data_IF_740536957145
#
_entry.id   IF_740536957145
#
_cell.length_a   1.000
_cell.length_b   1.000
_cell.length_c   1.000
_cell.angle_alpha   90.00
_cell.angle_beta   90.00
_cell.angle_gamma   90.00
#
_symmetry.space_group_name_H-M   'P 1'
#
loop_
_entity.id
_entity.type
_entity.pdbx_description
1 polymer ?
#
# COMPACT_ATOMS: atom_id res chain seq x y z
N UNK A 1 15.10 -7.38 30.46
CA UNK A 1 14.04 -6.86 29.58
C UNK A 1 13.94 -6.15 28.05
N UNK A 2 13.17 -6.71 27.20
CA UNK A 2 13.34 -6.29 26.16
C UNK A 2 13.48 -4.80 26.45
N UNK A 3 13.70 -4.01 25.55
CA UNK A 3 13.76 -2.61 25.24
C UNK A 3 12.85 -2.07 24.48
N UNK A 4 11.79 -2.91 23.86
CA UNK A 4 10.82 -2.92 23.06
C UNK A 4 9.63 -3.37 23.51
N UNK A 5 8.61 -2.57 23.44
CA UNK A 5 7.35 -2.71 23.78
C UNK A 5 6.63 -4.66 22.93
N UNK A 6 5.67 -5.16 23.29
CA UNK A 6 5.50 -6.65 22.90
C UNK A 6 4.87 -6.31 21.36
N UNK A 7 5.17 -6.71 20.53
CA UNK A 7 4.67 -6.47 19.13
C UNK A 7 5.53 -5.71 18.00
N UNK A 8 6.80 -4.81 19.10
CA UNK A 8 7.87 -4.61 18.30
C UNK A 8 7.68 -3.13 18.34
N UNK A 9 8.48 -2.16 17.96
CA UNK A 9 8.22 -0.29 17.69
C UNK A 9 7.47 0.15 16.63
N UNK A 10 7.13 1.25 16.34
CA UNK A 10 6.91 1.77 15.03
C UNK A 10 7.43 1.10 14.00
N UNK A 11 6.57 0.64 12.81
CA UNK A 11 7.12 -0.14 11.67
C UNK A 11 8.20 0.72 10.91
N UNK A 12 8.87 2.14 11.27
CA UNK A 12 9.45 2.81 10.89
C UNK A 12 11.15 2.72 11.63
N UNK A 13 10.84 2.27 12.71
CA UNK A 13 12.32 1.91 13.15
C UNK A 13 13.36 1.00 12.98
N UNK A 14 14.13 1.63 12.01
CA UNK A 14 15.15 0.65 11.70
C UNK A 14 16.54 0.07 12.10
N UNK A 15 16.68 0.22 13.84
CA UNK A 15 17.19 0.08 14.73
C UNK A 15 16.71 -1.52 15.44
N UNK A 16 15.36 -1.28 15.27
CA UNK A 16 14.86 -2.89 15.53
C UNK A 16 14.94 -3.69 14.45
N UNK A 17 15.87 -4.79 14.48
CA UNK A 17 16.47 -5.49 13.49
C UNK A 17 15.15 -6.47 12.78
N UNK A 18 14.03 -7.41 13.55
CA UNK A 18 12.84 -8.04 13.47
C UNK A 18 12.29 -6.96 11.88
N UNK A 19 12.35 -5.59 11.73
CA UNK A 19 11.49 -5.03 10.53
C UNK A 19 12.44 -4.98 9.82
N UNK A 20 13.97 -5.54 9.85
CA UNK A 20 14.63 -5.31 8.78
C UNK A 20 14.74 -6.93 7.88
N UNK A 21 14.14 -7.55 8.66
CA UNK A 21 14.54 -9.47 8.12
C UNK A 21 13.43 -9.42 6.92
N UNK A 22 13.67 -9.80 6.09
CA UNK A 22 12.95 -10.34 4.81
C UNK A 22 12.33 -11.20 5.41
N UNK A 23 11.27 -11.31 4.88
CA UNK A 23 10.30 -12.58 4.70
C UNK A 23 10.73 -13.35 3.10
N UNK A 24 10.96 -14.64 3.01
CA UNK A 24 10.92 -14.93 1.80
C UNK A 24 9.71 -15.30 1.15
N UNK A 25 8.93 -15.61 1.53
CA UNK A 25 7.17 -15.71 1.37
C UNK A 25 6.74 -14.49 1.54
N UNK A 26 6.84 -13.75 1.77
CA UNK A 26 6.46 -12.39 1.37
C UNK A 26 7.45 -11.28 -0.17
N UNK A 27 8.22 -11.80 -0.56
CA UNK A 27 8.44 -11.42 -2.29
C UNK A 27 8.25 -12.42 -3.23
N UNK A 28 7.49 -11.76 -4.14
CA UNK A 28 6.88 -12.59 -5.52
C UNK A 28 8.18 -12.51 -6.21
N UNK A 29 8.41 -14.14 -6.15
CA UNK A 29 9.60 -14.26 -7.78
C UNK A 29 9.69 -13.79 -8.88
N UNK A 30 8.44 -13.27 -9.25
CA UNK A 30 8.73 -12.31 -10.43
C UNK A 30 8.30 -10.65 -10.43
N UNK A 31 8.55 -10.42 -9.15
CA UNK A 31 9.39 -8.47 -9.33
C UNK A 31 10.82 -8.91 -8.93
N UNK A 32 11.28 -8.15 -9.65
CA UNK A 32 12.87 -8.62 -9.96
C UNK A 32 13.14 -7.25 -9.23
N UNK A 33 12.87 -6.02 -8.72
CA UNK A 33 12.73 -4.93 -7.97
C UNK A 33 14.00 -5.11 -7.16
N UNK A 34 15.26 -4.51 -6.88
CA UNK A 34 16.16 -4.64 -5.85
C UNK A 34 15.33 -4.23 -4.82
N UNK A 35 15.89 -4.90 -3.43
CA UNK A 35 15.38 -4.17 -2.19
C UNK A 35 16.08 -2.70 -1.68
N UNK A 36 15.21 -1.89 -2.23
CA UNK A 36 16.28 -0.61 -1.82
C UNK A 36 15.41 0.08 -0.94
N UNK A 37 16.45 0.80 -0.23
CA UNK A 37 16.05 1.88 0.82
C UNK A 37 15.66 2.78 0.46
N UNK A 38 14.24 3.27 1.12
CA UNK A 38 13.57 4.93 0.75
C UNK A 38 14.05 5.58 0.43
N UNK A 39 13.83 6.68 -0.72
CA UNK A 39 14.98 7.97 -1.18
C UNK A 39 15.09 9.05 -0.10
N UNK A 40 14.52 8.83 1.15
CA UNK A 40 14.52 9.90 2.01
C UNK A 40 15.63 9.46 3.43
N UNK A 41 16.55 8.63 3.01
CA UNK A 41 17.69 8.30 3.95
C UNK A 41 17.23 7.26 5.62
N UNK A 42 15.95 6.65 5.51
CA UNK A 42 15.39 6.02 6.13
C UNK A 42 16.13 4.40 6.14
N UNK A 43 16.43 3.80 6.93
CA UNK A 43 17.11 2.38 7.23
C UNK A 43 15.76 1.57 6.40
N UNK A 44 16.53 0.48 5.80
CA UNK A 44 15.84 -0.80 4.92
C UNK A 44 15.28 -1.30 6.14
N UNK A 45 14.03 -1.22 5.56
CA UNK A 45 12.97 -2.09 6.25
C UNK A 45 12.45 -3.25 5.51
N UNK A 46 12.14 -4.38 5.86
CA UNK A 46 12.21 -5.68 4.48
C UNK A 46 10.74 -5.19 3.77
N UNK A 47 10.49 -5.65 2.78
CA UNK A 47 9.79 -5.79 1.62
C UNK A 47 8.44 -6.48 1.27
N UNK A 48 7.60 -5.84 0.75
CA UNK A 48 6.33 -7.50 0.80
C UNK A 48 5.63 -6.94 -1.18
N UNK A 49 5.77 -8.05 -1.38
CA UNK A 49 4.83 -8.25 -3.06
C UNK A 49 3.01 -8.27 -2.74
N UNK A 50 2.67 -8.37 -0.96
CA UNK A 50 1.80 -8.72 -0.83
C UNK A 50 0.51 -7.58 0.20
N UNK A 51 -0.57 -7.50 -0.44
CA UNK A 51 -1.41 -6.34 0.08
C UNK A 51 -2.49 -7.30 0.35
N UNK A 52 -3.14 -6.20 1.78
CA UNK A 52 -4.49 -6.72 2.42
C UNK A 52 -5.64 -5.47 2.07
N UNK A 53 -6.68 -6.31 1.35
CA UNK A 53 -7.77 -5.74 1.00
C UNK A 53 -8.44 -5.16 1.89
N UNK A 54 -8.34 -4.08 2.41
CA UNK A 54 -9.38 -2.99 2.47
C UNK A 54 -11.06 -2.69 2.17
N UNK A 55 -11.05 -3.22 1.04
CA UNK A 55 -13.11 -2.71 0.56
C UNK A 55 -12.71 -1.94 -0.33
N UNK A 56 -13.66 -1.29 -0.62
CA UNK A 56 -14.02 -0.27 -1.73
C UNK A 56 -14.45 1.09 -1.17
N UNK A 57 -13.31 2.20 0.14
CA UNK A 57 -13.71 2.65 0.55
C UNK A 57 -12.31 3.47 0.49
N UNK A 58 -12.61 4.61 0.21
CA UNK A 58 -11.79 5.81 0.56
C UNK A 58 -11.37 6.47 1.73
N UNK A 59 -12.18 6.86 2.39
CA UNK A 59 -12.23 8.15 2.97
C UNK A 59 -12.22 7.37 4.80
N UNK A 60 -11.11 7.26 5.38
CA UNK A 60 -11.69 6.83 6.76
C UNK A 60 -10.95 4.92 6.60
N UNK A 61 -11.14 4.55 5.68
CA UNK A 61 -10.55 3.04 5.61
C UNK A 61 -9.43 3.01 6.35
N UNK A 62 -8.48 3.54 6.93
CA UNK A 62 -7.34 3.17 7.59
C UNK A 62 -7.38 3.02 9.01
N UNK A 63 -8.49 3.80 9.37
CA UNK A 63 -9.10 4.14 10.69
C UNK A 63 -9.70 3.26 11.38
N UNK A 64 -10.75 2.86 10.25
CA UNK A 64 -12.52 2.44 10.13
C UNK A 64 -11.85 1.12 11.06
N UNK A 65 -12.47 0.48 12.20
CA UNK A 65 -13.28 -0.46 12.64
C UNK A 65 -13.82 -1.91 12.08
N UNK A 66 -14.68 -1.17 10.77
CA UNK A 66 -15.55 -1.80 10.18
C UNK A 66 -15.53 -1.62 8.46
N UNK A 67 -14.48 -1.40 8.14
CA UNK A 67 -14.38 -1.95 6.64
C UNK A 67 -15.08 -2.56 5.88
N UNK A 68 -15.46 -2.62 4.66
CA UNK A 68 -16.13 -3.33 3.70
C UNK A 68 -15.13 -4.64 3.47
N UNK A 69 -14.15 -4.58 3.63
CA UNK A 69 -12.79 -5.78 3.43
C UNK A 69 -12.36 -6.46 4.21
N UNK A 70 -11.58 -7.63 4.16
CA UNK A 70 -11.90 -8.21 5.38
C UNK A 70 -10.40 -8.33 6.28
N UNK A 71 -10.09 -6.71 6.07
CA UNK A 71 -8.66 -6.09 7.26
C UNK A 71 -9.41 -4.66 6.93
N UNK A 72 -9.50 -4.44 8.38
CA UNK A 72 -9.75 -3.32 9.42
C UNK A 72 -8.91 -2.74 10.51
N UNK A 73 -8.81 -1.62 10.85
CA UNK A 73 -8.01 -1.39 11.92
C UNK A 73 -8.35 -1.72 13.34
N UNK A 74 -7.70 -2.65 14.31
CA UNK A 74 -7.35 -3.06 15.36
C UNK A 74 -8.91 -4.03 15.02
N UNK A 75 -9.21 -4.97 13.98
CA UNK A 75 -10.64 -5.73 13.94
C UNK A 75 -10.18 -7.43 13.55
N UNK A 76 -10.79 -7.60 13.94
CA UNK A 76 -10.32 -9.18 14.11
C UNK A 76 -11.58 -9.93 13.05
N UNK A 77 -11.53 -10.21 12.04
CA UNK A 77 -12.77 -11.07 10.66
C UNK A 77 -12.52 -12.26 11.12
N UNK A 78 -13.21 -12.96 10.41
CA UNK A 78 -13.21 -14.92 10.57
C UNK A 78 -13.73 -15.22 9.24
N UNK A 79 -13.47 -16.13 8.32
CA UNK A 79 -14.49 -16.44 7.19
C UNK A 79 -15.65 -16.63 7.23
N UNK A 80 -16.39 -16.28 8.23
CA UNK A 80 -17.49 -16.94 8.79
C UNK A 80 -18.24 -15.53 8.88
N UNK A 81 -17.68 -14.13 8.35
CA UNK A 81 -17.95 -12.62 8.63
C UNK A 81 -17.48 -12.42 6.88
N UNK A 82 -17.55 -13.49 6.11
CA UNK A 82 -17.57 -13.24 4.83
C UNK A 82 -19.19 -13.11 4.02
N UNK A 83 -20.05 -12.89 4.68
CA UNK A 83 -21.44 -12.95 4.52
C UNK A 83 -21.91 -12.73 2.96
N UNK A 84 -20.88 -12.46 1.94
CA UNK A 84 -21.45 -12.45 0.57
C UNK A 84 -20.74 -14.07 0.02
N UNK A 85 -20.28 -14.45 0.80
CA UNK A 85 -19.75 -15.96 0.67
C UNK A 85 -17.43 -15.46 0.05
N UNK A 86 -16.89 -16.27 0.81
CA UNK A 86 -15.34 -16.55 0.49
C UNK A 86 -15.06 -16.46 -0.92
N UNK A 87 -15.57 -17.19 -1.97
CA UNK A 87 -15.30 -16.94 -3.48
C UNK A 87 -15.23 -15.78 -3.46
N UNK A 88 -16.38 -15.14 -3.07
CA UNK A 88 -16.55 -13.45 -3.99
C UNK A 88 -15.97 -12.45 -3.32
N UNK A 89 -15.17 -12.54 -2.15
CA UNK A 89 -14.22 -11.75 -1.12
C UNK A 89 -12.85 -11.86 -1.53
N UNK A 90 -12.44 -10.72 -1.95
CA UNK A 90 -10.97 -10.50 -2.20
C UNK A 90 -10.07 -9.96 -0.50
N UNK A 91 -9.27 -11.10 -0.13
CA UNK A 91 -8.54 -11.15 0.64
C UNK A 91 -7.48 -10.49 0.88
N UNK A 92 -6.56 -11.33 -0.23
CA UNK A 92 -5.17 -10.50 -0.73
C UNK A 92 -5.36 -10.36 -1.97
N UNK A 93 -3.82 -9.41 -2.03
CA UNK A 93 -3.60 -9.01 -4.04
C UNK A 93 -2.79 -9.28 -3.59
N UNK A 94 -1.45 -9.23 -5.01
CA UNK A 94 -0.19 -8.71 -5.13
C UNK A 94 0.15 -7.31 -5.70
N UNK A 95 1.19 -6.78 -4.85
CA UNK A 95 1.32 -5.76 -5.18
C UNK A 95 2.74 -4.92 -5.67
N UNK A 96 2.58 -4.69 -6.74
CA UNK A 96 4.25 -4.19 -7.26
C UNK A 96 4.91 -3.38 -6.34
N UNK A 97 6.11 -3.27 -5.99
CA UNK A 97 6.62 -2.64 -5.30
C UNK A 97 7.66 -1.73 -5.66
N UNK A 98 7.70 -0.43 -5.03
CA UNK A 98 8.16 0.94 -5.83
C UNK A 98 9.78 0.55 -6.63
N UNK A 99 9.30 1.25 -8.16
CA UNK A 99 10.04 1.27 -8.61
C UNK A 99 10.98 2.12 -8.98
N UNK A 100 10.34 3.21 -8.38
CA UNK A 100 11.03 5.35 -8.76
C UNK A 100 10.67 5.42 -9.94
N UNK A 101 11.31 6.58 -9.73
CA UNK A 101 10.84 7.75 -11.56
C UNK A 101 8.93 7.69 -11.32
N UNK A 102 9.04 8.14 -12.94
CA UNK A 102 7.63 8.54 -12.85
C UNK A 102 6.04 7.41 -13.14
N UNK A 103 6.80 6.00 -13.21
CA UNK A 103 6.43 4.82 -13.10
C UNK A 103 4.66 4.77 -12.53
N UNK A 104 4.19 3.86 -13.00
CA UNK A 104 2.36 3.81 -12.40
C UNK A 104 2.82 2.97 -11.58
N UNK A 105 3.38 1.72 -11.89
CA UNK A 105 3.45 0.78 -11.45
C UNK A 105 4.52 0.66 -9.64
N UNK A 106 3.56 0.20 -8.68
CA UNK A 106 4.79 0.81 -7.70
C UNK A 106 4.89 1.80 -6.85
N UNK A 107 4.17 2.67 -7.53
CA UNK A 107 4.41 4.30 -6.87
C UNK A 107 3.00 5.01 -6.70
N UNK A 108 2.99 5.48 -6.00
CA UNK A 108 1.85 6.72 -5.28
C UNK A 108 2.10 7.73 -6.02
N UNK A 109 1.15 8.27 -6.46
CA UNK A 109 1.04 9.88 -6.63
C UNK A 109 0.37 10.57 -5.70
N UNK A 110 0.97 11.95 -5.31
CA UNK A 110 0.48 12.60 -4.90
C UNK A 110 -1.09 13.72 -5.17
N UNK A 111 -2.39 13.47 -5.07
CA UNK A 111 -3.05 14.21 -6.25
C UNK A 111 -3.64 14.59 -4.94
N UNK A 112 -4.30 16.16 -4.80
CA UNK A 112 -5.22 16.83 -4.14
C UNK A 112 -6.66 16.19 -4.67
N UNK A 113 -7.32 16.04 -3.58
CA UNK A 113 -9.01 15.70 -4.12
C UNK A 113 -9.16 14.29 -4.39
N UNK A 114 -8.34 13.03 -4.40
CA UNK A 114 -8.35 12.12 -4.83
C UNK A 114 -9.00 11.04 -3.54
N UNK A 115 -9.08 11.29 -2.43
CA UNK A 115 -9.88 10.59 -1.64
C UNK A 115 -11.34 10.88 -1.65
N UNK A 116 -12.13 12.08 -2.79
CA UNK A 116 -13.74 12.08 -3.20
C UNK A 116 -13.56 12.54 -4.15
N UNK A 117 -13.09 12.23 -5.28
CA UNK A 117 -12.92 12.09 -6.56
C UNK A 117 -11.97 11.28 -7.36
N UNK A 118 -12.08 9.40 -7.35
CA UNK A 118 -11.28 9.00 -7.89
C UNK A 118 -10.55 9.13 -9.48
N UNK A 119 -11.85 9.65 -10.28
CA UNK A 119 -11.26 10.08 -11.51
C UNK A 119 -9.57 11.02 -11.96
N UNK A 120 -9.46 11.71 -10.69
CA UNK A 120 -8.39 12.59 -10.72
C UNK A 120 -7.05 11.71 -10.49
N UNK A 121 -7.25 10.66 -9.83
CA UNK A 121 -5.74 9.90 -9.92
C UNK A 121 -5.74 8.94 -11.71
N UNK A 122 -6.48 8.94 -12.33
CA UNK A 122 -6.67 7.99 -13.72
C UNK A 122 -5.92 9.46 -14.36
N UNK A 123 -6.72 10.64 -13.93
CA UNK A 123 -5.81 11.92 -15.24
C UNK A 123 -4.77 12.55 -14.82
N UNK A 124 -4.47 12.13 -13.41
CA UNK A 124 -2.56 12.18 -13.22
C UNK A 124 -1.23 11.60 -14.24
N UNK A 125 -2.49 10.64 -15.35
CA UNK A 125 -1.50 9.33 -16.32
C UNK A 125 -0.99 10.59 -17.12
N UNK A 126 -0.12 9.99 -17.84
CA UNK A 126 0.43 10.91 -19.04
C UNK A 126 -0.41 10.17 -19.78
N UNK A 127 -1.30 11.39 -21.03
CA UNK A 127 -1.74 10.92 -22.00
C UNK A 127 -0.83 9.77 -22.78
N UNK A 128 -0.01 10.47 -23.19
CA UNK A 128 1.27 9.83 -24.45
C UNK A 128 1.70 8.43 -24.25
N UNK A 129 2.08 8.03 -22.54
CA UNK A 129 2.22 6.72 -21.64
C UNK A 129 1.57 6.55 -20.44
N UNK A 130 0.48 5.75 -20.69
CA UNK A 130 -0.39 5.31 -19.63
C UNK A 130 0.16 4.59 -18.67
N UNK A 131 1.54 4.24 -18.78
CA UNK A 131 2.25 3.41 -17.96
C UNK A 131 3.05 4.48 -16.47
N UNK A 132 2.99 5.73 -17.09
CA UNK A 132 3.63 6.77 -16.17
C UNK A 132 3.05 8.06 -15.82
N UNK A 133 2.89 8.63 -14.52
CA UNK A 133 2.70 9.65 -14.39
C UNK A 133 3.27 11.07 -15.21
N UNK A 134 2.38 12.03 -15.16
CA UNK A 134 2.91 13.26 -16.10
C UNK A 134 4.15 13.71 -15.35
N UNK A 135 5.23 14.63 -16.17
CA UNK A 135 6.31 15.23 -15.40
C UNK A 135 5.61 15.97 -14.54
N UNK A 136 6.64 16.27 -13.75
CA UNK A 136 6.37 16.84 -12.58
C UNK A 136 5.08 16.64 -11.14
N UNK A 137 4.58 15.26 -11.31
CA UNK A 137 4.10 14.90 -10.06
C UNK A 137 4.56 14.23 -8.70
N UNK A 138 4.42 14.97 -8.04
CA UNK A 138 4.78 14.17 -6.81
C UNK A 138 4.69 12.83 -6.73
N UNK A 139 5.81 12.01 -6.15
CA UNK A 139 5.66 10.47 -6.65
C UNK A 139 6.27 10.28 -5.12
N UNK A 140 5.57 8.89 -4.65
CA UNK A 140 5.75 8.25 -3.31
C UNK A 140 6.20 6.79 -3.33
N UNK A 141 7.29 6.55 -3.39
CA UNK A 141 7.54 4.96 -2.99
C UNK A 141 7.28 3.95 -1.89
N UNK A 142 5.70 4.37 -1.68
CA UNK A 142 5.42 3.67 -0.65
C UNK A 142 4.68 1.87 -1.03
N UNK A 143 5.09 1.68 -1.84
CA UNK A 143 4.14 0.26 -2.32
C UNK A 143 5.14 -0.59 -1.87
N UNK A 144 4.61 -1.68 -0.70
CA UNK A 144 5.39 -2.84 -0.15
C UNK A 144 6.92 -2.33 -0.15
N UNK A 145 6.78 -1.44 0.57
CA UNK A 145 7.94 -0.74 1.18
C UNK A 145 8.05 -1.06 2.79
N UNK A 146 6.93 -1.53 3.57
CA UNK A 146 7.34 -1.93 5.01
C UNK A 146 6.15 -3.27 5.14
N UNK A 147 6.65 -4.18 5.58
CA UNK A 147 5.74 -5.62 5.73
C UNK A 147 5.22 -6.09 6.73
N UNK A 148 6.05 -4.88 7.86
CA UNK A 148 5.12 -4.72 9.12
C UNK A 148 4.00 -3.56 9.32
N UNK A 149 3.86 -2.88 8.45
CA UNK A 149 3.13 -1.50 8.69
C UNK A 149 1.92 -1.72 7.65
N UNK A 150 1.07 -1.84 8.69
CA UNK A 150 -0.42 -2.13 8.01
C UNK A 150 -1.45 -0.83 7.23
N UNK A 151 -0.33 0.27 7.04
CA UNK A 151 -0.54 1.57 6.38
C UNK A 151 -1.59 0.79 5.31
N UNK A 152 -2.43 1.42 4.70
CA UNK A 152 -2.98 1.05 3.66
C UNK A 152 -1.77 1.73 2.14
N UNK A 153 -1.05 2.49 2.47
CA UNK A 153 -0.04 3.14 1.03
C UNK A 153 0.87 1.66 1.10
N UNK A 154 1.19 1.08 2.10
CA UNK A 154 2.57 0.19 2.79
C UNK A 154 1.80 -1.12 2.23
N UNK A 155 1.04 -1.91 2.82
CA UNK A 155 0.74 -2.65 2.74
C UNK A 155 -1.02 -2.98 2.39
N UNK A 156 -1.86 -2.30 2.12
CA UNK A 156 -3.23 -2.41 1.47
C UNK A 156 -3.50 -1.96 0.66
N UNK A 157 -4.79 -2.36 -0.12
CA UNK A 157 -5.33 -1.97 -0.93
C UNK A 157 -6.58 -2.25 -0.71
N UNK A 158 -7.24 -1.18 -1.67
CA UNK A 158 -8.49 -0.92 -2.00
C UNK A 158 -9.26 -1.36 -3.26
N UNK A 159 -10.45 -1.40 -3.68
CA UNK A 159 -11.03 -2.25 -4.73
C UNK A 159 -11.99 -1.42 -5.56
N UNK A 160 -11.29 0.24 -5.17
CA UNK A 160 -12.21 1.71 -5.52
C UNK A 160 -11.64 1.53 -7.40
N UNK A 161 -10.77 1.52 -7.21
CA UNK A 161 -10.16 0.87 -9.22
C UNK A 161 -9.73 0.09 -9.51
N UNK A 162 -10.28 -0.87 -10.73
CA UNK A 162 -9.69 -2.04 -11.10
C UNK A 162 -8.21 -2.81 -11.06
N UNK A 163 -7.99 -3.85 -10.90
CA UNK A 163 -6.24 -3.83 -10.76
C UNK A 163 -5.19 -3.20 -11.81
N UNK A 164 -3.78 -2.84 -11.48
CA UNK A 164 -3.55 -2.71 -12.60
C UNK A 164 -4.06 -1.15 -12.95
N UNK A 165 -4.30 -0.31 -11.75
CA UNK A 165 -4.71 1.15 -12.23
C UNK A 165 -3.77 2.03 -11.58
N UNK A 166 -3.75 3.09 -11.31
CA UNK A 166 -2.74 4.05 -10.77
C UNK A 166 -2.84 3.65 -9.58
N UNK A 167 -2.10 4.04 -8.18
CA UNK A 167 -2.23 4.68 -6.85
C UNK A 167 -1.95 5.79 -6.41
N UNK A 168 -2.99 6.48 -5.74
CA UNK A 168 -2.99 8.16 -5.67
C UNK A 168 -3.07 8.46 -3.89
N UNK A 169 -2.69 9.29 -3.72
CA UNK A 169 -2.92 9.96 -1.86
C UNK A 169 -3.24 11.48 -2.01
N UNK A 170 -4.02 11.64 -1.51
CA UNK A 170 -4.06 12.99 -1.00
C UNK A 170 -3.12 13.96 -0.52
N UNK A 171 -2.46 13.04 0.41
CA UNK A 171 -1.51 13.60 1.66
C UNK A 171 -0.44 12.97 1.47
N UNK A 172 1.05 13.89 1.88
CA UNK A 172 2.08 13.77 1.33
C UNK A 172 2.92 12.98 2.58
N UNK A 173 2.12 12.71 3.69
CA UNK A 173 2.73 12.49 5.45
C UNK A 173 2.31 11.00 5.14
N UNK A 174 1.83 10.76 4.97
CA UNK A 174 1.58 9.20 5.60
C UNK A 174 0.48 8.35 4.54
N UNK A 175 -0.27 8.69 4.14
CA UNK A 175 -1.17 7.79 2.93
C UNK A 175 -1.95 7.58 3.11
N UNK A 176 -2.46 8.54 4.77
CA UNK A 176 -4.27 7.95 4.72
C UNK A 176 -5.39 7.90 4.42
N UNK A 177 -5.25 8.36 2.91
CA UNK A 177 -6.84 8.56 2.28
C UNK A 177 -5.96 8.58 0.99
N UNK A 178 -5.89 7.40 0.51
CA UNK A 178 -6.01 7.13 -0.98
C UNK A 178 -6.34 6.25 -1.88
N UNK A 179 -5.98 6.21 -2.91
CA UNK A 179 -6.71 4.95 -3.98
C UNK A 179 -5.29 3.71 -3.96
N UNK A 180 -5.29 2.66 -3.62
CA UNK A 180 -4.47 1.81 -3.64
C UNK A 180 -5.10 0.55 -4.30
N UNK A 181 -4.66 0.63 -5.20
CA UNK A 181 -5.22 -0.90 -6.67
C UNK A 181 -4.00 -1.76 -6.29
N UNK A 182 -4.96 -3.00 -6.17
CA UNK A 182 -3.56 -4.13 -6.31
C UNK A 182 -2.67 -4.13 -7.83
N UNK A 183 -1.93 -4.54 -7.85
CA UNK A 183 -0.85 -4.06 -9.17
C UNK A 183 0.03 -5.51 -9.71
#
# INVERSE_FOLDING_TARGET
GSAYPAWGPEPWKADYTPWRRQVPAFLCPSDSQPIQDWANGRSPIAKTNYGFSNGDSIQGSQNARNNRGMFAHSSCYGISDCTDGSSNTILMGELVRTQGGLTMLGNTAIIAGTDTDPTLCRAALDPNNKNAFVAGTEIRGWSGDRWCDSNSSMTGFNTVLPPNSPRCSNDTWDGRWGIYSAQ
#
